data_IF_185984041348
#
_entry.id   IF_185984041348
#
_cell.length_a   1.000
_cell.length_b   1.000
_cell.length_c   1.000
_cell.angle_alpha   90.00
_cell.angle_beta   90.00
_cell.angle_gamma   90.00
#
_symmetry.space_group_name_H-M   'P 1'
#
loop_
_entity.id
_entity.type
_entity.pdbx_description
1 polymer ?
#
# COMPACT_ATOMS: atom_id res chain seq x y z
N UNK A 1 -16.59 7.74 -13.37
CA UNK A 1 -15.23 8.61 -12.73
C UNK A 1 -14.49 8.68 -13.90
N UNK A 2 -14.21 10.22 -13.91
CA UNK A 2 -13.20 10.27 -14.50
C UNK A 2 -11.78 10.13 -14.25
N UNK A 3 -10.99 9.99 -15.20
CA UNK A 3 -9.46 9.55 -15.39
C UNK A 3 -8.14 10.25 -14.65
N UNK A 4 -8.94 11.40 -14.13
CA UNK A 4 -7.66 12.53 -13.44
C UNK A 4 -8.39 12.47 -12.02
N UNK A 5 -9.49 11.87 -11.92
CA UNK A 5 -9.22 11.54 -10.11
C UNK A 5 -8.52 10.44 -9.84
N UNK A 6 -8.63 9.70 -10.78
CA UNK A 6 -7.71 8.02 -10.49
C UNK A 6 -6.22 8.20 -10.60
N UNK A 7 -5.89 9.04 -11.09
CA UNK A 7 -4.55 9.89 -11.98
C UNK A 7 -3.88 10.22 -10.07
N UNK A 8 -4.38 11.49 -9.84
CA UNK A 8 -4.23 11.71 -8.76
C UNK A 8 -4.61 11.30 -7.16
N UNK A 9 -5.23 10.07 -7.25
CA UNK A 9 -5.29 9.06 -6.27
C UNK A 9 -3.98 8.34 -6.23
N UNK A 10 -3.29 7.58 -7.25
CA UNK A 10 -2.64 7.11 -7.67
C UNK A 10 -0.77 7.83 -7.51
N UNK A 11 -0.49 8.98 -7.84
CA UNK A 11 0.45 9.91 -7.23
C UNK A 11 0.23 10.17 -6.04
N UNK A 12 -0.82 10.31 -5.23
CA UNK A 12 -0.58 10.81 -4.19
C UNK A 12 -0.40 9.67 -3.08
N UNK A 13 -0.93 8.24 -3.53
CA UNK A 13 -0.71 7.15 -2.63
C UNK A 13 1.00 6.96 -3.23
N UNK A 14 1.45 7.04 -4.32
CA UNK A 14 3.13 7.05 -4.25
C UNK A 14 3.68 7.63 -3.49
N UNK A 15 3.59 9.07 -3.49
CA UNK A 15 4.11 10.08 -2.53
C UNK A 15 3.50 9.52 -1.30
N UNK A 16 2.87 9.27 -0.27
CA UNK A 16 2.95 8.77 0.49
C UNK A 16 3.97 7.54 0.87
N UNK A 17 3.86 6.75 0.10
CA UNK A 17 4.40 4.97 0.10
C UNK A 17 6.51 5.72 0.32
N UNK A 18 6.69 6.65 -0.80
CA UNK A 18 7.98 7.37 -0.87
C UNK A 18 8.42 7.95 0.75
N UNK A 19 7.80 8.19 1.29
CA UNK A 19 7.96 8.62 2.66
C UNK A 19 8.45 7.21 3.39
N UNK A 20 8.42 5.97 3.18
CA UNK A 20 8.69 4.90 3.97
C UNK A 20 8.13 5.38 5.31
N UNK A 21 7.47 5.81 5.67
CA UNK A 21 7.07 5.82 7.22
C UNK A 21 5.67 4.82 7.40
N UNK A 22 5.06 4.37 8.91
CA UNK A 22 4.15 3.66 8.98
C UNK A 22 2.57 4.53 8.85
N UNK A 23 2.71 5.54 8.95
CA UNK A 23 1.41 6.50 8.57
C UNK A 23 1.25 6.42 7.36
N UNK A 24 1.75 6.68 6.02
CA UNK A 24 2.05 6.80 5.11
C UNK A 24 1.46 5.66 4.06
N UNK A 25 2.19 4.43 4.81
CA UNK A 25 1.66 3.09 4.30
C UNK A 25 -0.02 2.99 5.17
N UNK A 26 -0.59 3.05 6.24
CA UNK A 26 -1.68 3.15 6.94
C UNK A 26 -2.57 3.40 6.17
N UNK A 27 -2.44 5.03 5.39
CA UNK A 27 -3.35 5.90 4.96
C UNK A 27 -3.07 5.03 3.18
N UNK A 28 -2.95 4.38 2.94
CA UNK A 28 -2.94 3.67 1.50
C UNK A 28 -3.72 2.19 1.86
N UNK A 29 -3.73 1.37 2.82
CA UNK A 29 -4.23 0.86 3.03
C UNK A 29 -5.52 0.57 3.59
N UNK A 30 -5.62 2.21 4.30
CA UNK A 30 -7.26 2.84 4.87
C UNK A 30 -8.10 3.51 3.52
N UNK A 31 -7.11 3.61 2.26
CA UNK A 31 -7.83 3.90 1.21
C UNK A 31 -8.18 2.94 0.55
N UNK A 32 -7.61 1.70 0.30
CA UNK A 32 -7.62 0.57 -0.29
C UNK A 32 -8.63 -0.22 0.41
N UNK A 33 -9.14 -0.34 2.18
CA UNK A 33 -10.42 -0.85 2.22
C UNK A 33 -11.63 -0.06 2.27
N UNK A 34 -11.62 0.37 1.60
CA UNK A 34 -12.78 1.46 0.59
C UNK A 34 -12.76 2.11 -1.00
N UNK A 35 -12.08 1.35 -1.14
CA UNK A 35 -11.75 1.35 -2.91
C UNK A 35 -12.81 1.14 -3.70
N UNK A 36 -13.08 1.25 -4.61
CA UNK A 36 -14.05 0.38 -5.74
C UNK A 36 -12.49 0.06 -6.33
N UNK A 37 -13.16 -0.55 -7.93
CA UNK A 37 -12.19 -1.67 -8.08
C UNK A 37 -10.98 -1.09 -8.79
N UNK A 38 -11.75 0.06 -9.42
CA UNK A 38 -11.00 1.36 -10.85
C UNK A 38 -9.95 1.62 -9.84
N UNK A 39 -10.37 2.09 -8.19
CA UNK A 39 -9.17 2.91 -7.48
C UNK A 39 -8.67 1.94 -6.49
N UNK A 40 -8.80 0.86 -6.11
CA UNK A 40 -8.29 -0.08 -5.79
C UNK A 40 -6.67 -0.67 -6.82
N UNK A 41 -7.29 -0.92 -8.34
CA UNK A 41 -6.08 -1.25 -8.70
C UNK A 41 -4.88 0.04 -9.03
N UNK A 42 -5.26 1.33 -9.20
CA UNK A 42 -4.36 2.23 -9.44
C UNK A 42 -3.80 2.70 -7.86
N UNK A 43 -3.97 1.98 -6.49
CA UNK A 43 -3.33 1.96 -5.20
C UNK A 43 -2.47 1.15 -5.42
N UNK A 44 -2.29 -0.11 -5.81
CA UNK A 44 -2.01 -1.62 -6.16
C UNK A 44 -0.49 -1.00 -6.87
N UNK A 45 -1.09 -0.42 -7.80
CA UNK A 45 0.10 -0.25 -8.68
C UNK A 45 1.07 0.86 -7.93
N UNK A 46 0.48 1.83 -7.21
CA UNK A 46 1.67 2.64 -6.69
C UNK A 46 2.31 1.96 -5.97
N UNK A 47 1.51 0.59 -5.02
CA UNK A 47 2.17 0.02 -4.37
C UNK A 47 3.49 -0.94 -5.16
N UNK A 48 3.30 -1.70 -5.90
CA UNK A 48 3.88 -1.72 -6.91
C UNK A 48 5.12 -1.26 -7.00
N UNK A 49 4.81 0.14 -7.95
CA UNK A 49 6.19 1.33 -8.29
C UNK A 49 6.50 1.55 -6.87
N UNK A 50 6.56 1.53 -6.00
CA UNK A 50 7.30 2.20 -5.01
C UNK A 50 7.54 0.92 -3.97
N UNK A 51 7.16 0.09 -3.49
CA UNK A 51 7.46 -0.91 -2.70
C UNK A 51 7.68 -2.17 -2.99
N UNK A 52 7.53 -2.67 -4.34
CA UNK A 52 8.05 -4.04 -5.01
C UNK A 52 9.13 -4.18 -6.05
N UNK A 53 10.12 -3.00 -5.54
CA UNK A 53 10.93 -2.64 -6.85
C UNK A 53 12.40 -2.83 -6.96
N UNK A 54 12.60 -3.60 -5.65
CA UNK A 54 13.93 -4.36 -4.93
C UNK A 54 13.27 -4.91 -3.61
N UNK A 55 14.58 -5.47 -3.52
CA UNK A 55 14.67 -6.68 -2.20
C UNK A 55 15.07 -6.00 -1.20
N UNK A 56 15.83 -4.64 -1.15
CA UNK A 56 15.53 -3.51 0.00
C UNK A 56 14.13 -3.27 0.02
N UNK A 57 13.37 -2.76 -0.52
CA UNK A 57 12.10 -2.49 -0.97
C UNK A 57 11.04 -3.34 0.21
N UNK A 58 11.30 -5.11 -0.31
CA UNK A 58 10.28 -5.88 0.13
C UNK A 58 10.68 -5.99 1.54
N UNK A 59 11.79 -5.78 2.06
CA UNK A 59 12.43 -5.94 3.51
C UNK A 59 12.04 -5.20 4.40
N UNK A 60 12.05 -3.57 3.74
CA UNK A 60 11.17 -2.31 4.11
C UNK A 60 10.24 -2.57 4.31
N UNK A 61 9.21 -2.58 3.44
CA UNK A 61 7.78 -3.28 3.44
C UNK A 61 7.05 -4.03 4.28
N UNK A 62 8.25 -5.09 4.78
CA UNK A 62 7.96 -6.38 5.45
C UNK A 62 7.77 -5.66 7.06
N UNK A 63 8.70 -4.95 6.90
CA UNK A 63 9.12 -4.02 8.46
C UNK A 63 7.55 -3.07 9.01
N UNK A 64 7.54 -2.34 7.57
CA UNK A 64 6.00 -1.91 8.17
C UNK A 64 4.59 -2.13 8.10
N UNK A 65 4.80 -3.41 7.56
CA UNK A 65 3.29 -4.17 7.57
C UNK A 65 3.87 -5.02 8.97
N UNK A 66 5.04 -5.33 9.55
CA UNK A 66 4.74 -5.22 10.78
C UNK A 66 4.54 -4.57 11.94
N UNK A 67 5.22 -3.50 12.01
CA UNK A 67 4.09 -2.71 12.49
C UNK A 67 2.56 -2.50 12.64
N UNK A 68 2.62 -2.58 11.19
CA UNK A 68 0.61 -2.46 11.56
C UNK A 68 -0.11 -3.75 11.35
N UNK A 69 0.46 -4.65 11.50
CA UNK A 69 -0.24 -6.18 12.13
C UNK A 69 -0.60 -5.63 13.51
N UNK A 70 -0.48 -5.36 14.17
CA UNK A 70 -1.05 -4.43 15.58
C UNK A 70 -1.96 -3.59 15.10
N UNK A 71 -2.66 -2.86 14.34
CA UNK A 71 -3.02 -1.37 14.54
C UNK A 71 -4.34 -1.81 14.79
N UNK A 72 -4.99 -0.66 15.29
CA UNK A 72 -6.21 -0.59 15.95
C UNK A 72 -7.25 -1.37 15.21
N UNK A 73 -7.08 -0.60 13.90
CA UNK A 73 -7.93 -1.10 13.00
C UNK A 73 -7.91 -2.50 12.16
N UNK A 74 -9.29 -3.19 12.41
CA UNK A 74 -8.80 -4.58 11.56
C UNK A 74 -8.86 -4.67 10.26
N UNK A 75 -9.51 -3.88 9.54
CA UNK A 75 -9.15 -3.81 7.93
C UNK A 75 -7.59 -3.55 7.47
N UNK A 76 -7.18 -2.75 8.24
CA UNK A 76 -5.56 -2.29 8.26
C UNK A 76 -4.69 -3.38 8.67
N UNK A 77 -4.90 -4.50 9.89
CA UNK A 77 -3.84 -5.46 9.77
C UNK A 77 -4.38 -6.66 8.85
N UNK A 78 -5.30 -6.69 8.47
CA UNK A 78 -6.02 -7.80 7.05
C UNK A 78 -4.86 -7.28 5.97
N UNK A 79 -5.33 -5.94 5.53
CA UNK A 79 -4.69 -5.32 4.26
C UNK A 79 -3.15 -5.72 4.25
N UNK A 80 -2.56 -5.14 5.59
CA UNK A 80 -1.11 -5.52 5.76
C UNK A 80 -0.15 -6.72 5.60
N UNK A 81 -1.17 -7.58 6.38
CA UNK A 81 -1.23 -9.15 5.52
C UNK A 81 -1.01 -9.85 4.65
N UNK A 82 -2.16 -9.08 3.87
CA UNK A 82 -2.22 -9.15 2.27
C UNK A 82 -0.89 -8.63 1.19
N UNK A 83 -0.73 -7.37 1.92
CA UNK A 83 0.68 -6.96 1.15
C UNK A 83 1.86 -7.68 1.67
N UNK A 84 1.73 -7.91 2.74
CA UNK A 84 3.30 -8.96 2.97
C UNK A 84 3.01 -10.32 2.10
N UNK A 85 2.08 -10.95 2.23
CA UNK A 85 2.02 -12.24 1.53
C UNK A 85 2.43 -12.06 -0.23
N UNK A 86 1.87 -10.62 -0.80
CA UNK A 86 2.16 -10.47 -1.97
C UNK A 86 3.89 -9.90 -2.06
N UNK A 87 3.84 -9.55 -1.30
CA UNK A 87 5.39 -9.00 -1.40
C UNK A 87 6.45 -10.30 -1.37
N UNK A 88 5.99 -11.18 -0.78
CA UNK A 88 6.75 -12.46 -0.13
C UNK A 88 6.86 -13.31 -1.66
N UNK A 89 5.70 -13.46 -2.19
CA UNK A 89 5.41 -14.09 -4.05
C UNK A 89 6.17 -13.54 -4.77
N UNK A 90 7.05 -12.22 -4.68
CA UNK A 90 7.98 -11.53 -5.70
C UNK A 90 9.17 -11.95 -5.51
N UNK A 91 9.72 -12.82 -4.45
CA UNK A 91 10.81 -13.24 -4.41
C UNK A 91 11.46 -14.20 -5.66
#
# INVERSE_FOLDING_TARGET
MDGQDTAVTQETAQALLERWDVRGLRLVLAALTVADADTGDHLCMAVDDVCLRSEEDLERLAGLCSALASDADAAIREEAGHLRRRARGHR
#
